data_IF_861488896140
#
_entry.id   IF_861488896140
#
_cell.length_a   1.000
_cell.length_b   1.000
_cell.length_c   1.000
_cell.angle_alpha   90.00
_cell.angle_beta   90.00
_cell.angle_gamma   90.00
#
_symmetry.space_group_name_H-M   'P 1'
#
loop_
_entity.id
_entity.type
_entity.pdbx_description
1 polymer ?
#
# COMPACT_ATOMS: atom_id res chain seq x y z
N UNK A 1 18.06 14.24 12.21
CA UNK A 1 16.48 14.54 12.25
C UNK A 1 16.10 13.21 13.48
N UNK A 2 15.10 13.36 14.31
CA UNK A 2 14.65 12.23 15.20
C UNK A 2 13.47 12.22 14.08
N UNK A 3 13.31 10.15 13.88
CA UNK A 3 12.66 9.83 12.92
C UNK A 3 11.08 9.82 13.69
N UNK A 4 10.01 9.81 13.79
CA UNK A 4 8.94 9.83 14.08
C UNK A 4 8.18 8.64 13.23
N UNK A 5 7.72 7.63 13.47
CA UNK A 5 6.41 6.67 12.67
C UNK A 5 5.31 6.85 12.97
N UNK A 6 4.08 6.58 12.95
CA UNK A 6 3.00 6.27 12.61
C UNK A 6 2.86 5.63 14.05
N UNK A 7 1.61 5.52 14.78
CA UNK A 7 1.47 4.89 15.52
C UNK A 7 0.62 3.23 15.09
N UNK A 8 0.33 3.50 14.20
CA UNK A 8 -0.66 2.17 13.76
C UNK A 8 0.30 1.09 13.45
N UNK A 9 -0.11 0.08 13.84
CA UNK A 9 1.11 -1.20 13.80
C UNK A 9 1.02 -1.90 13.13
N UNK A 10 -0.54 -2.10 12.03
CA UNK A 10 -0.31 -2.47 10.67
C UNK A 10 0.42 -2.17 9.66
N UNK A 11 0.47 -0.62 10.16
CA UNK A 11 1.55 0.31 9.02
C UNK A 11 2.84 0.16 8.95
N UNK A 12 3.44 -0.16 10.38
CA UNK A 12 4.75 -0.48 11.05
C UNK A 12 5.26 -1.75 10.70
N UNK A 13 4.08 -2.62 10.93
CA UNK A 13 4.63 -4.42 10.20
C UNK A 13 5.03 -4.26 8.96
N UNK A 14 4.03 -3.75 8.18
CA UNK A 14 4.05 -3.60 6.69
C UNK A 14 5.39 -2.27 6.10
N UNK A 15 5.48 -1.43 6.73
CA UNK A 15 6.93 -0.66 6.77
C UNK A 15 8.15 -2.01 6.85
N UNK A 16 8.25 -2.62 8.04
CA UNK A 16 9.22 -3.27 8.37
C UNK A 16 9.69 -4.89 7.62
N UNK A 17 8.18 -5.29 6.93
CA UNK A 17 8.41 -6.01 5.95
C UNK A 17 8.89 -5.39 4.56
N UNK A 18 8.39 -4.78 4.38
CA UNK A 18 9.01 -3.94 2.51
C UNK A 18 10.80 -3.92 3.24
N UNK A 19 11.15 -3.08 3.98
CA UNK A 19 12.43 -3.12 4.73
C UNK A 19 13.50 -4.52 4.38
N UNK A 20 12.42 -5.76 4.75
CA UNK A 20 13.59 -7.08 4.51
C UNK A 20 13.28 -6.71 3.48
N UNK A 21 12.22 -6.74 2.71
CA UNK A 21 12.05 -7.79 1.55
C UNK A 21 12.88 -6.52 0.35
N UNK A 22 13.54 -5.89 0.95
CA UNK A 22 14.24 -4.92 -0.15
C UNK A 22 13.79 -4.28 -0.95
N UNK A 23 12.70 -3.68 -0.78
CA UNK A 23 10.90 -2.63 -1.39
C UNK A 23 11.78 -1.23 -0.96
N UNK A 24 12.31 -0.36 -1.80
CA UNK A 24 12.39 1.05 -1.34
C UNK A 24 11.42 1.81 -1.87
N UNK A 25 11.32 1.72 -3.20
CA UNK A 25 10.60 2.63 -4.30
C UNK A 25 8.74 3.06 -4.15
N UNK A 26 8.49 4.16 -3.77
CA UNK A 26 7.52 4.45 -3.73
C UNK A 26 6.81 5.70 -4.21
N UNK A 27 5.60 5.65 -5.07
CA UNK A 27 5.34 7.07 -5.48
C UNK A 27 4.08 7.18 -4.66
N UNK A 28 4.34 8.25 -4.28
CA UNK A 28 2.95 8.41 -3.26
C UNK A 28 2.02 9.62 -3.75
N UNK A 29 0.59 9.44 -4.51
CA UNK A 29 -0.57 10.15 -4.15
C UNK A 29 -0.98 10.64 -2.89
N UNK A 30 -0.45 12.21 -2.41
CA UNK A 30 -0.78 12.54 -0.92
C UNK A 30 -2.28 12.78 -0.90
N UNK A 31 -2.99 12.19 0.41
CA UNK A 31 -4.68 12.53 0.77
C UNK A 31 -4.33 12.21 2.24
N UNK A 32 -5.44 12.43 2.88
CA UNK A 32 -5.62 12.47 4.37
C UNK A 32 -5.13 11.22 5.18
N UNK A 33 -5.99 10.16 3.95
CA UNK A 33 -6.18 8.46 4.78
C UNK A 33 -4.63 8.07 4.70
N UNK A 34 -3.93 8.01 3.99
CA UNK A 34 -2.39 7.77 3.56
C UNK A 34 -1.10 8.41 4.38
N UNK A 35 -1.92 9.47 5.11
CA UNK A 35 -0.79 10.31 6.02
C UNK A 35 0.03 9.62 6.47
N UNK A 36 -0.22 9.13 7.78
CA UNK A 36 0.65 8.45 8.68
C UNK A 36 1.53 7.45 8.07
N UNK A 37 0.96 6.85 7.43
CA UNK A 37 2.18 5.42 6.01
C UNK A 37 3.30 6.35 5.11
N UNK A 38 2.47 7.57 4.71
CA UNK A 38 3.26 8.60 3.30
C UNK A 38 4.26 9.01 4.89
N UNK A 39 4.09 9.50 5.47
CA UNK A 39 5.10 10.57 6.48
C UNK A 39 6.10 9.80 7.27
N UNK A 40 5.74 8.67 7.33
CA UNK A 40 6.67 7.20 8.26
C UNK A 40 8.03 6.88 6.83
N UNK A 41 7.18 6.82 5.96
CA UNK A 41 8.43 6.46 5.03
C UNK A 41 9.19 7.78 4.46
N UNK A 42 8.61 8.83 4.65
CA UNK A 42 9.50 10.08 3.98
C UNK A 42 10.50 10.74 4.71
N UNK A 43 10.39 9.86 6.19
CA UNK A 43 11.46 10.57 7.54
C UNK A 43 12.71 9.33 7.33
N UNK A 44 12.60 8.21 6.46
CA UNK A 44 13.69 7.05 6.47
C UNK A 44 14.25 6.86 5.34
N UNK A 45 15.26 7.35 5.75
CA UNK A 45 16.21 7.06 4.25
C UNK A 45 16.60 5.86 3.29
N UNK A 46 16.16 5.23 4.22
CA UNK A 46 15.66 3.75 3.46
C UNK A 46 14.73 3.86 2.32
N UNK A 47 13.26 4.60 1.92
CA UNK A 47 12.74 4.49 1.11
C UNK A 47 13.00 5.92 0.39
N UNK A 48 13.19 5.52 -1.27
CA UNK A 48 12.98 6.67 -1.96
C UNK A 48 11.50 7.14 -2.43
N UNK A 49 11.12 8.06 -2.09
CA UNK A 49 9.80 8.68 -1.74
C UNK A 49 9.57 9.32 -3.31
N UNK A 50 8.82 9.16 -3.91
CA UNK A 50 8.41 10.18 -5.43
C UNK A 50 7.24 11.11 -4.80
N UNK A 51 6.82 12.35 -5.19
CA UNK A 51 5.60 12.80 -5.28
C UNK A 51 4.86 12.68 -6.15
N UNK A 52 3.62 12.16 -6.87
CA UNK A 52 2.87 12.59 -7.95
C UNK A 52 1.10 12.35 -7.37
N UNK A 53 0.54 13.55 -7.62
CA UNK A 53 -0.42 14.06 -7.29
C UNK A 53 -1.50 13.13 -7.54
N UNK A 54 -1.32 13.21 -9.21
CA UNK A 54 -2.52 12.33 -10.21
C UNK A 54 -1.99 10.77 -9.60
N UNK A 55 -3.35 10.32 -9.04
CA UNK A 55 -3.28 8.45 -8.94
C UNK A 55 -3.02 7.61 -10.27
N UNK A 56 -3.32 7.80 -11.51
CA UNK A 56 -3.47 7.66 -12.79
C UNK A 56 -2.11 7.50 -13.24
N UNK A 57 -1.57 8.82 -13.36
CA UNK A 57 -0.29 9.10 -13.73
C UNK A 57 1.11 8.38 -12.58
N UNK A 58 0.73 8.22 -11.23
CA UNK A 58 1.20 7.63 -10.22
C UNK A 58 1.79 6.13 -10.77
N UNK A 59 0.49 5.52 -10.36
CA UNK A 59 0.16 4.06 -11.51
C UNK A 59 1.08 3.81 -12.39
N UNK A 60 1.10 4.63 -13.59
CA UNK A 60 1.91 4.55 -15.09
C UNK A 60 3.07 4.60 -14.44
N UNK A 61 3.82 5.69 -13.67
CA UNK A 61 5.32 5.76 -13.37
C UNK A 61 5.42 4.54 -12.63
N UNK A 62 4.90 3.52 -11.79
CA UNK A 62 5.04 2.81 -11.18
C UNK A 62 5.66 1.55 -12.17
N UNK A 63 4.81 1.35 -13.15
CA UNK A 63 4.86 0.81 -14.20
C UNK A 63 5.97 0.75 -15.24
N UNK A 64 6.46 1.98 -15.53
CA UNK A 64 7.64 2.56 -16.08
C UNK A 64 8.60 1.80 -14.78
N UNK A 65 8.94 2.77 -13.69
CA UNK A 65 9.89 2.01 -12.78
C UNK A 65 10.25 1.05 -12.64
N UNK A 66 9.07 -0.10 -12.58
CA UNK A 66 9.24 -1.45 -12.93
C UNK A 66 9.66 -2.15 -13.44
N UNK A 67 9.36 -1.80 -14.84
CA UNK A 67 10.00 -2.19 -16.05
C UNK A 67 11.58 -1.73 -16.13
N UNK A 68 11.63 -0.45 -15.55
CA UNK A 68 12.91 -0.31 -16.17
C UNK A 68 14.08 -0.74 -15.79
N UNK A 69 14.13 -0.84 -14.06
CA UNK A 69 14.54 -1.21 -12.57
C UNK A 69 14.65 -3.09 -12.19
N UNK A 70 13.74 -3.74 -12.56
CA UNK A 70 12.72 -5.35 -12.59
C UNK A 70 12.72 -5.52 -10.91
N UNK A 71 12.64 -3.56 -10.28
CA UNK A 71 12.68 -4.01 -8.78
C UNK A 71 10.85 -3.43 -7.99
N UNK A 72 10.19 -4.34 -7.28
CA UNK A 72 9.20 -3.60 -6.54
C UNK A 72 8.85 -2.33 -6.31
N UNK A 73 8.05 -1.91 -6.97
CA UNK A 73 7.50 -0.24 -6.92
C UNK A 73 6.17 -0.25 -6.31
N UNK A 74 6.33 0.50 -5.13
CA UNK A 74 4.82 0.83 -4.40
C UNK A 74 4.20 2.07 -4.92
N UNK A 75 2.92 1.90 -5.22
CA UNK A 75 2.03 3.14 -5.01
C UNK A 75 0.98 3.29 -3.76
N UNK A 76 0.56 4.52 -3.29
CA UNK A 76 0.57 4.58 -2.24
C UNK A 76 -1.02 5.68 -2.36
N UNK A 77 -2.02 5.78 -1.96
CA UNK A 77 -3.05 6.96 -2.15
C UNK A 77 -4.22 6.61 -1.02
N UNK A 78 -5.04 7.92 -1.07
CA UNK A 78 -6.02 7.51 0.19
C UNK A 78 -7.18 6.77 -0.48
N UNK A 79 -7.77 6.32 0.02
CA UNK A 79 -9.23 4.96 -0.30
C UNK A 79 -10.24 5.90 -1.52
N UNK A 80 -11.08 5.02 -1.34
CA UNK A 80 -12.10 5.57 -2.34
C UNK A 80 -12.18 5.85 -3.69
N UNK A 81 -12.55 7.07 -3.74
CA UNK A 81 -12.20 7.03 -5.67
C UNK A 81 -10.83 7.46 -6.07
N UNK A 82 -10.22 7.70 -5.49
CA UNK A 82 -8.63 8.00 -5.29
C UNK A 82 -8.04 6.21 -6.05
N UNK A 83 -8.06 5.39 -5.67
CA UNK A 83 -7.88 4.09 -5.48
C UNK A 83 -8.44 3.39 -6.85
N UNK A 84 -9.38 4.00 -7.56
CA UNK A 84 -10.16 3.11 -8.73
C UNK A 84 -9.09 3.98 -9.40
N UNK A 85 -8.49 4.90 -9.56
CA UNK A 85 -7.51 5.50 -10.94
C UNK A 85 -6.50 4.52 -11.61
N UNK A 86 -6.44 3.74 -9.97
CA UNK A 86 -5.10 2.56 -10.42
C UNK A 86 -5.36 1.75 -11.13
N UNK A 87 -6.77 1.66 -11.42
CA UNK A 87 -7.13 0.42 -12.27
C UNK A 87 -6.56 0.22 -13.38
N UNK A 88 -6.15 1.23 -14.35
CA UNK A 88 -5.72 0.99 -15.97
C UNK A 88 -4.38 0.51 -15.74
N UNK A 89 -3.79 0.91 -14.75
CA UNK A 89 -1.94 1.24 -15.20
C UNK A 89 -2.12 -0.47 -14.51
N UNK A 90 -3.04 -0.96 -12.96
CA UNK A 90 -3.15 -2.07 -12.50
C UNK A 90 -2.77 -3.00 -13.41
N UNK A 91 -4.38 -3.17 -14.42
CA UNK A 91 -4.18 -4.18 -15.34
C UNK A 91 -2.90 -4.09 -16.73
N UNK A 92 -2.70 -3.07 -16.73
CA UNK A 92 -1.49 -3.18 -17.75
C UNK A 92 -0.13 -3.58 -16.97
N UNK A 93 0.06 -3.77 -15.37
CA UNK A 93 0.95 -4.39 -15.07
C UNK A 93 0.41 -5.65 -14.64
N UNK A 94 -0.49 -6.92 -14.56
CA UNK A 94 -0.94 -7.56 -14.56
C UNK A 94 -0.42 -8.37 -15.64
N UNK A 95 -0.77 -7.98 -16.96
CA UNK A 95 -0.33 -8.60 -17.85
C UNK A 95 0.83 -8.22 -18.55
N UNK A 96 1.70 -7.81 -17.98
CA UNK A 96 3.02 -7.22 -18.27
C UNK A 96 3.78 -7.88 -17.09
N UNK A 97 3.21 -8.70 -15.87
CA UNK A 97 3.93 -9.12 -14.61
C UNK A 97 4.71 -8.14 -14.20
N UNK A 98 4.27 -6.98 -13.85
CA UNK A 98 5.41 -5.90 -13.77
C UNK A 98 4.72 -5.59 -11.66
N UNK A 99 5.97 -5.72 -10.73
CA UNK A 99 6.18 -5.65 -9.02
C UNK A 99 5.16 -4.60 -9.02
N UNK A 100 4.65 -4.15 -9.54
CA UNK A 100 3.55 -3.10 -8.45
C UNK A 100 2.67 -3.49 -7.10
N UNK A 101 3.07 -2.56 -6.30
CA UNK A 101 2.00 -3.04 -5.23
C UNK A 101 1.66 -1.69 -5.09
N UNK A 102 -0.26 -2.09 -4.85
CA UNK A 102 -0.65 -0.79 -4.52
C UNK A 102 -0.95 -1.00 -2.78
N UNK A 103 -0.52 0.21 -2.06
CA UNK A 103 -0.96 0.64 -1.12
C UNK A 103 -2.07 1.78 -0.53
N UNK A 104 -3.21 1.11 -0.50
CA UNK A 104 -4.53 1.93 -0.42
C UNK A 104 -4.74 2.07 0.92
N UNK A 105 -5.04 3.22 1.94
CA UNK A 105 -5.39 4.23 2.85
C UNK A 105 -6.82 3.70 2.87
N UNK A 106 -7.40 2.63 4.22
CA UNK A 106 -8.56 2.94 4.02
C UNK A 106 -9.42 3.05 5.26
N UNK A 107 -10.44 3.35 5.64
CA UNK A 107 -11.18 3.03 6.53
C UNK A 107 -11.92 1.38 6.97
N UNK A 108 -12.04 1.29 8.11
CA UNK A 108 -12.72 0.04 8.41
C UNK A 108 -14.06 -0.60 7.35
N UNK A 109 -13.61 -2.06 7.31
CA UNK A 109 -14.17 -2.56 5.95
C UNK A 109 -15.71 -2.01 6.72
N UNK A 110 -16.09 -2.33 7.74
CA UNK A 110 -18.15 -2.07 8.25
C UNK A 110 -18.50 -1.35 8.24
N UNK A 111 -17.42 -0.05 7.70
CA UNK A 111 -18.28 1.78 7.10
C UNK A 111 -18.81 1.29 5.43
N UNK A 112 -18.23 0.34 4.93
CA UNK A 112 -18.99 -0.05 3.58
C UNK A 112 -20.57 -0.03 3.34
N UNK A 113 -21.28 0.51 2.61
CA UNK A 113 -22.63 0.81 2.87
C UNK A 113 -23.32 1.13 3.52
N UNK A 114 -22.57 1.79 4.63
CA UNK A 114 -23.06 3.02 5.37
C UNK A 114 -22.96 4.50 4.88
N UNK A 115 -22.85 4.70 3.67
CA UNK A 115 -23.09 6.30 3.37
C UNK A 115 -21.37 7.12 4.16
N UNK A 116 -20.59 6.12 4.58
CA UNK A 116 -19.59 6.96 5.27
C UNK A 116 -19.23 7.70 4.05
N UNK A 117 -18.48 8.91 4.05
CA UNK A 117 -17.32 9.31 3.53
C UNK A 117 -16.24 8.41 2.99
N UNK A 118 -15.90 8.08 1.44
CA UNK A 118 -14.44 8.03 0.91
C UNK A 118 -14.98 6.32 1.76
N UNK A 119 -15.56 5.52 1.87
CA UNK A 119 -15.68 4.20 2.31
C UNK A 119 -16.46 3.39 1.06
N UNK A 120 -15.71 2.94 0.28
CA UNK A 120 -15.84 2.24 -1.19
C UNK A 120 -15.65 0.77 -0.81
N UNK A 121 -16.19 -0.18 -1.17
CA UNK A 121 -16.00 -2.07 -1.16
C UNK A 121 -14.96 -2.02 -2.27
N UNK A 122 -13.54 -2.27 -1.46
CA UNK A 122 -12.87 -3.18 -2.39
C UNK A 122 -11.93 -4.93 -2.07
N UNK A 123 -13.36 -5.26 -1.16
CA UNK A 123 -13.00 -6.68 -0.87
C UNK A 123 -12.91 -7.69 -1.89
N UNK A 124 -13.76 -7.04 -3.12
CA UNK A 124 -12.96 -7.97 -4.44
C UNK A 124 -12.78 -7.24 -5.34
N UNK A 125 -11.44 -6.88 -6.37
CA UNK A 125 -11.51 -6.60 -7.42
C UNK A 125 -11.58 -7.67 -8.30
N UNK A 126 -11.17 -6.66 -9.59
CA UNK A 126 -11.24 -8.10 -11.16
C UNK A 126 -9.94 -8.47 -10.90
N UNK A 127 -10.02 -9.77 -11.55
CA UNK A 127 -9.46 -10.91 -11.76
C UNK A 127 -7.58 -10.59 -12.48
N UNK A 128 -7.83 -9.28 -13.19
CA UNK A 128 -6.87 -8.96 -14.10
C UNK A 128 -6.46 -7.80 -13.61
N UNK A 129 -6.58 -7.05 -12.20
CA UNK A 129 -5.85 -6.17 -11.62
C UNK A 129 -4.99 -6.26 -10.27
N UNK A 130 -5.03 -7.61 -9.69
CA UNK A 130 -3.92 -8.08 -9.07
C UNK A 130 -4.20 -9.39 -8.61
N UNK A 131 -2.91 -9.49 -8.66
CA UNK A 131 -2.51 -11.56 -8.52
C UNK A 131 -2.82 -11.75 -6.71
N UNK A 132 -3.29 -10.85 -6.28
CA UNK A 132 -2.84 -10.76 -4.80
C UNK A 132 -3.88 -9.84 -4.11
N UNK A 133 -4.64 -9.73 -3.58
CA UNK A 133 -5.39 -8.55 -2.39
C UNK A 133 -5.36 -9.27 -1.42
N UNK A 134 -5.51 -8.20 -0.47
CA UNK A 134 -5.26 -8.48 1.02
C UNK A 134 -5.48 -7.22 2.36
N UNK A 135 -6.09 -7.73 3.22
CA UNK A 135 -6.82 -6.47 3.70
C UNK A 135 -5.97 -6.44 5.08
N UNK A 136 -5.25 -5.40 5.58
CA UNK A 136 -4.06 -5.57 7.14
C UNK A 136 -5.35 -3.92 7.75
N UNK A 137 -6.08 -4.87 8.76
CA UNK A 137 -7.05 -4.10 9.43
C UNK A 137 -6.14 -3.92 10.63
N UNK A 138 -6.48 -2.73 11.78
CA UNK A 138 -6.36 -2.58 12.79
C UNK A 138 -5.91 -3.28 13.66
N UNK A 139 -4.60 -3.13 14.48
CA UNK A 139 -4.48 -4.63 15.47
C UNK A 139 -4.69 -4.14 16.98
N UNK A 140 -5.64 -5.42 17.59
CA UNK A 140 -5.62 -5.10 18.61
C UNK A 140 -5.98 -6.40 20.00
N UNK A 141 -5.26 -7.38 19.20
CA UNK A 141 -4.79 -8.57 19.59
C UNK A 141 -3.53 -9.44 18.87
N UNK A 142 -2.78 -9.88 19.78
CA UNK A 142 -1.67 -10.58 19.21
C UNK A 142 -2.26 -11.47 17.62
N UNK A 143 -3.31 -12.26 17.59
CA UNK A 143 -3.41 -13.10 16.76
C UNK A 143 -3.91 -11.88 15.26
N UNK A 144 -4.72 -10.86 15.72
CA UNK A 144 -4.97 -10.25 14.82
C UNK A 144 -3.27 -9.81 14.25
N UNK A 145 -2.08 -9.70 14.87
CA UNK A 145 -1.35 -8.90 14.60
C UNK A 145 -0.19 -10.40 13.66
N UNK A 146 -0.55 -11.53 13.92
CA UNK A 146 -0.02 -12.84 13.65
C UNK A 146 -0.60 -12.68 12.05
N UNK A 147 -1.98 -12.46 11.97
CA UNK A 147 -2.82 -12.41 11.00
C UNK A 147 -1.87 -11.37 9.68
N UNK A 148 -1.97 -10.18 10.44
CA UNK A 148 -1.46 -8.86 9.74
C UNK A 148 0.04 -9.17 9.01
N UNK A 149 0.76 -10.28 9.73
CA UNK A 149 1.82 -10.60 9.36
C UNK A 149 1.74 -11.19 8.23
N UNK A 150 1.06 -12.23 8.38
CA UNK A 150 1.17 -13.51 7.52
C UNK A 150 0.31 -12.70 5.70
N UNK A 151 -0.67 -11.98 5.98
CA UNK A 151 -1.19 -11.35 4.79
C UNK A 151 -0.41 -10.36 4.41
N UNK A 152 0.42 -9.62 5.25
CA UNK A 152 1.59 -8.46 4.08
C UNK A 152 2.18 -9.45 3.86
N UNK A 153 3.23 -10.39 4.53
CA UNK A 153 3.99 -10.99 3.82
C UNK A 153 3.70 -12.05 2.47
N UNK A 154 2.31 -12.42 2.51
CA UNK A 154 1.55 -13.37 0.77
C UNK A 154 1.48 -11.93 0.38
N UNK A 155 1.05 -11.27 0.39
CA UNK A 155 1.13 -10.16 -0.95
C UNK A 155 2.53 -9.63 -1.21
N UNK A 156 3.39 -9.49 -0.29
CA UNK A 156 4.93 -8.33 -0.88
C UNK A 156 5.72 -9.84 -1.56
N UNK A 157 5.20 -11.22 -1.22
CA UNK A 157 5.96 -12.62 -1.64
C UNK A 157 5.34 -12.68 -3.34
N UNK A 158 4.17 -12.25 -3.18
CA UNK A 158 3.27 -12.59 -4.29
C UNK A 158 3.62 -11.55 -5.18
N UNK A 159 4.22 -10.50 -5.29
CA UNK A 159 4.51 -9.54 -6.38
C UNK A 159 5.70 -9.89 -6.81
N UNK A 160 6.62 -10.58 -6.86
CA UNK A 160 8.03 -10.85 -7.00
C UNK A 160 7.97 -12.52 -7.93
N UNK A 161 7.51 -13.50 -6.83
CA UNK A 161 7.19 -14.83 -6.66
C UNK A 161 6.68 -15.29 -8.43
N UNK A 162 7.31 -16.55 -8.79
CA UNK A 162 7.35 -17.19 -9.99
C UNK A 162 6.74 -16.30 -11.35
N UNK A 163 7.35 -15.36 -11.64
CA UNK A 163 7.06 -14.21 -12.10
C UNK A 163 6.26 -12.86 -12.07
N UNK A 164 6.05 -12.97 -10.86
CA UNK A 164 4.91 -11.69 -9.82
C UNK A 164 4.04 -11.62 -10.39
N UNK A 165 3.73 -9.88 -10.16
CA UNK A 165 2.52 -9.41 -10.28
C UNK A 165 2.11 -8.22 -10.06
N UNK A 166 1.21 -7.59 -10.09
CA UNK A 166 0.65 -6.48 -9.07
C UNK A 166 -0.45 -7.09 -7.99
N UNK A 167 0.04 -6.62 -6.52
CA UNK A 167 -0.82 -6.81 -5.99
C UNK A 167 -1.37 -5.43 -4.79
N UNK A 168 -2.34 -5.82 -3.83
CA UNK A 168 -3.60 -4.61 -3.75
C UNK A 168 -3.30 -5.04 -1.91
N UNK A 169 -2.79 -4.41 -1.37
CA UNK A 169 -3.11 -3.92 0.09
C UNK A 169 -4.02 -2.86 0.44
N UNK A 170 -4.92 -3.41 0.99
CA UNK A 170 -5.83 -2.48 1.85
C UNK A 170 -5.47 -2.14 3.17
N UNK A 171 -4.98 -1.08 3.48
CA UNK A 171 -4.14 -0.38 4.96
C UNK A 171 -5.06 0.00 5.44
N UNK A 172 -5.98 -0.57 6.35
CA UNK A 172 -6.78 0.40 7.76
C UNK A 172 -6.17 1.26 8.44
N UNK A 173 -6.13 2.35 8.19
CA UNK A 173 -5.70 3.64 9.11
C UNK A 173 -6.45 4.34 10.17
N UNK A 174 -6.13 4.59 11.20
CA UNK A 174 -6.83 5.62 12.12
C UNK A 174 -6.51 6.50 11.91
N UNK A 175 -7.07 7.75 12.25
CA UNK A 175 -6.25 9.05 12.28
C UNK A 175 -4.75 9.05 13.20
N UNK A 176 -3.66 8.98 12.41
CA UNK A 176 -3.10 8.64 13.30
C UNK A 176 -1.99 9.72 14.30
N UNK A 177 -1.94 9.24 15.43
CA UNK A 177 -0.92 10.29 16.16
C UNK A 177 0.63 9.74 15.65
N UNK A 178 1.70 10.61 15.75
CA UNK A 178 3.27 10.24 15.38
C UNK A 178 3.84 9.91 16.59
N UNK A 179 4.34 8.54 17.07
CA UNK A 179 5.26 8.34 18.00
C UNK A 179 6.89 8.51 17.59
N UNK A 180 7.89 9.28 18.76
CA UNK A 180 9.03 9.09 18.66
C UNK A 180 9.70 7.51 18.48
N UNK A 181 10.33 7.51 18.05
CA UNK A 181 11.27 5.91 18.08
C UNK A 181 12.09 6.47 19.16
N UNK A 182 11.89 5.54 19.81
CA UNK A 182 13.26 5.50 21.05
C UNK A 182 14.03 4.50 20.47
#
# INVERSE_FOLDING_TARGET
MEIHYTVNKNALILISLMKQYGIKKVIASPGTVNVPFVASIQQDDYFEVYSCVDERSAAYMACGLATETGEPVVITCTGATASRNYLPAMTEAYYRKLPVIAVTGTDRIENTGHLMPQSIDRTQIQKDIAICSVFLNQIRTDEQEWRCIVDANKALINSTRRGGGPVHINLEINNGYFCKKD
#
